data_IF_630545678416
#
_entry.id   IF_630545678416
#
_cell.length_a   1.000
_cell.length_b   1.000
_cell.length_c   1.000
_cell.angle_alpha   90.00
_cell.angle_beta   90.00
_cell.angle_gamma   90.00
#
_symmetry.space_group_name_H-M   'P 1'
#
loop_
_entity.id
_entity.type
_entity.pdbx_description
1 polymer ?
#
# COMPACT_ATOMS: atom_id res chain seq x y z
N UNK A 1 -1.99 -15.38 6.72
CA UNK A 1 -1.17 -14.28 6.96
C UNK A 1 -1.29 -13.11 5.64
N UNK A 2 -1.06 -13.80 4.59
CA UNK A 2 -1.09 -13.59 3.48
C UNK A 2 -1.91 -12.29 2.50
N UNK A 3 -3.13 -12.02 3.30
CA UNK A 3 -4.46 -11.41 2.77
C UNK A 3 -4.15 -9.78 3.43
N UNK A 4 -3.52 -10.01 4.43
CA UNK A 4 -3.76 -8.60 5.02
C UNK A 4 -2.59 -7.91 4.68
N UNK A 5 -1.64 -8.22 3.48
CA UNK A 5 -0.09 -7.58 3.01
C UNK A 5 -1.09 -6.49 1.65
N UNK A 6 -1.07 -7.14 1.24
CA UNK A 6 -1.78 -7.26 -0.32
C UNK A 6 -2.88 -5.85 -0.23
N UNK A 7 -4.33 -6.39 0.82
CA UNK A 7 -5.29 -5.44 1.15
C UNK A 7 -4.57 -3.83 1.18
N UNK A 8 -3.68 -3.73 1.75
CA UNK A 8 -2.94 -2.50 2.07
C UNK A 8 -2.88 -1.69 0.81
N UNK A 9 -1.69 -2.42 0.25
CA UNK A 9 -1.06 -2.01 -1.43
C UNK A 9 -2.38 -1.17 -2.51
N UNK A 10 -3.70 -2.21 -2.54
CA UNK A 10 -4.36 -1.34 -2.97
C UNK A 10 -5.53 -0.61 -2.69
N UNK A 11 -5.33 -0.22 -1.18
CA UNK A 11 -6.39 0.73 -0.76
C UNK A 11 -6.44 2.44 -1.09
N UNK A 12 -7.49 2.46 -1.77
CA UNK A 12 -7.62 3.87 -3.05
C UNK A 12 -7.66 4.98 -1.57
N UNK A 13 -7.76 4.90 -0.64
CA UNK A 13 -7.65 6.42 0.65
C UNK A 13 -6.08 6.41 0.96
N UNK A 14 -5.58 5.50 0.64
CA UNK A 14 -3.95 5.21 1.00
C UNK A 14 -3.14 6.46 -0.05
N UNK A 15 -2.40 7.36 0.49
CA UNK A 15 -1.63 8.81 -0.67
C UNK A 15 -0.54 8.73 -0.34
N UNK A 16 0.31 8.22 1.18
CA UNK A 16 1.35 7.85 0.95
C UNK A 16 1.67 7.11 1.64
N UNK A 17 3.16 6.53 1.32
CA UNK A 17 4.17 5.44 1.39
C UNK A 17 5.39 5.42 1.91
N UNK A 18 6.05 5.05 3.00
CA UNK A 18 7.10 5.03 3.48
C UNK A 18 7.63 3.86 3.68
N UNK A 19 8.71 3.24 3.04
CA UNK A 19 9.46 1.60 3.49
C UNK A 19 10.44 2.22 4.00
N UNK A 20 11.19 1.26 5.08
CA UNK A 20 12.50 1.04 5.16
C UNK A 20 12.90 -0.39 5.32
N UNK A 21 14.51 -0.85 5.05
CA UNK A 21 14.69 -1.85 5.04
C UNK A 21 15.86 -2.14 5.77
N UNK A 22 16.08 -3.21 6.34
CA UNK A 22 17.60 -3.36 7.60
C UNK A 22 18.23 -4.75 7.14
N UNK A 23 19.19 -5.23 7.23
CA UNK A 23 20.02 -6.36 7.11
C UNK A 23 19.88 -6.62 8.72
N UNK A 24 19.11 -8.16 8.57
CA UNK A 24 19.07 -8.70 9.94
C UNK A 24 19.29 -10.27 10.00
N UNK A 25 20.64 -10.87 9.85
CA UNK A 25 21.50 -11.58 10.03
C UNK A 25 21.15 -12.39 10.96
N UNK A 26 20.68 -11.68 12.00
CA UNK A 26 20.49 -12.62 13.43
C UNK A 26 19.57 -13.43 13.64
N UNK A 27 18.38 -12.72 13.10
CA UNK A 27 17.03 -13.30 12.89
C UNK A 27 17.00 -14.89 13.11
N UNK A 28 16.60 -15.64 14.44
CA UNK A 28 16.32 -16.83 14.56
C UNK A 28 15.01 -17.15 13.22
N UNK A 29 15.04 -17.30 12.13
CA UNK A 29 14.62 -17.98 10.93
C UNK A 29 15.07 -19.01 10.30
N UNK A 30 14.72 -20.20 9.61
CA UNK A 30 14.90 -20.80 8.37
C UNK A 30 15.19 -20.33 7.04
N UNK A 31 15.63 -18.96 7.12
CA UNK A 31 15.90 -18.34 5.95
C UNK A 31 16.93 -18.30 5.88
N UNK A 32 17.49 -18.56 3.99
CA UNK A 32 19.21 -18.55 3.64
C UNK A 32 19.73 -17.10 3.94
N UNK A 33 20.61 -16.55 4.26
CA UNK A 33 21.75 -15.47 4.42
C UNK A 33 22.26 -14.98 3.10
N UNK A 34 21.77 -13.46 3.49
CA UNK A 34 21.84 -12.39 3.96
C UNK A 34 19.99 -12.13 4.31
N UNK A 35 19.82 -12.05 5.20
CA UNK A 35 18.27 -11.50 5.51
C UNK A 35 18.04 -9.91 5.22
N UNK A 36 16.99 -9.87 4.63
CA UNK A 36 16.92 -7.99 4.90
C UNK A 36 15.06 -8.09 5.19
N UNK A 37 14.84 -7.07 5.95
CA UNK A 37 13.95 -7.10 6.50
C UNK A 37 13.31 -6.02 5.88
N UNK A 38 11.91 -5.84 5.51
CA UNK A 38 11.49 -4.68 4.59
C UNK A 38 10.16 -4.42 5.32
N UNK A 39 9.54 -3.45 6.23
CA UNK A 39 8.78 -2.88 6.65
C UNK A 39 8.28 -1.62 5.72
N UNK A 40 6.81 -1.15 5.95
CA UNK A 40 5.91 -0.57 4.54
C UNK A 40 4.77 -0.04 5.46
N UNK A 41 4.51 0.97 5.48
CA UNK A 41 3.77 2.38 6.19
C UNK A 41 2.95 3.05 5.26
N UNK A 42 1.54 3.07 5.94
CA UNK A 42 0.84 3.57 4.70
C UNK A 42 -0.23 5.04 5.56
N UNK A 43 -0.23 5.58 4.92
CA UNK A 43 -1.06 7.63 5.36
C UNK A 43 -2.09 7.20 4.57
N UNK A 44 -3.25 7.65 4.51
CA UNK A 44 -3.92 7.16 5.85
C UNK A 44 -4.52 6.07 5.78
N UNK A 45 -4.26 5.33 7.33
CA UNK A 45 -4.06 4.03 7.10
C UNK A 45 -5.93 3.67 6.86
N UNK A 46 -5.46 2.63 5.81
CA UNK A 46 -6.38 2.13 5.19
C UNK A 46 -7.65 1.16 6.22
N UNK A 47 -8.37 0.71 6.14
CA UNK A 47 -9.49 -0.29 7.17
C UNK A 47 -10.22 0.15 8.02
N UNK A 48 -9.93 1.41 8.55
CA UNK A 48 -10.49 1.59 9.78
C UNK A 48 -12.81 1.45 9.89
N UNK A 49 -12.58 1.36 8.42
CA UNK A 49 -14.31 2.04 8.76
C UNK A 49 -14.84 1.16 6.88
N UNK A 50 -13.76 0.97 6.21
CA UNK A 50 -14.82 0.21 4.65
C UNK A 50 -14.14 -1.28 4.70
N UNK A 51 -15.14 -1.68 3.96
CA UNK A 51 -14.06 -3.34 4.21
C UNK A 51 -14.36 -3.43 2.74
N UNK A 52 -14.15 -2.64 1.61
CA UNK A 52 -13.27 -2.49 0.49
C UNK A 52 -11.98 -1.72 0.34
N UNK A 53 -11.36 -2.05 -0.32
CA UNK A 53 -10.28 -1.73 -0.90
C UNK A 53 -10.45 -0.21 -1.44
N UNK A 54 -11.08 -0.46 -2.20
CA UNK A 54 -11.98 0.65 -3.49
C UNK A 54 -13.15 0.84 -3.44
N UNK A 55 -13.47 1.60 -4.04
CA UNK A 55 -15.16 1.88 -4.81
C UNK A 55 -14.54 1.35 -6.46
N UNK A 56 -15.76 -0.12 -6.38
CA UNK A 56 -15.90 -0.02 -7.86
C UNK A 56 -16.30 0.88 -8.91
N UNK A 57 -16.07 1.00 -10.12
CA UNK A 57 -16.30 1.56 -11.51
C UNK A 57 -15.72 2.12 -12.26
N UNK A 58 -15.73 2.80 -13.39
CA UNK A 58 -14.53 3.33 -14.19
C UNK A 58 -13.52 3.65 -13.58
N UNK A 59 -12.40 3.97 -14.12
CA UNK A 59 -10.99 4.29 -13.75
C UNK A 59 -11.40 5.22 -13.61
N UNK A 60 -10.71 6.49 -12.30
CA UNK A 60 -10.63 7.87 -11.97
C UNK A 60 -12.35 8.17 -12.03
N UNK A 61 -13.04 7.96 -12.55
CA UNK A 61 -14.99 8.49 -12.42
C UNK A 61 -15.08 8.50 -10.71
N UNK A 62 -14.25 8.64 -9.67
CA UNK A 62 -14.20 9.21 -8.51
C UNK A 62 -13.53 9.92 -7.65
N UNK A 63 -12.24 10.45 -8.90
CA UNK A 63 -11.05 11.15 -8.61
C UNK A 63 -11.96 12.29 -7.56
N UNK A 64 -10.97 12.98 -6.57
CA UNK A 64 -10.94 14.02 -5.96
C UNK A 64 -11.04 15.39 -6.75
N UNK A 65 -11.30 16.47 -6.91
CA UNK A 65 -11.49 17.55 -7.48
C UNK A 65 -9.96 18.35 -7.58
N UNK A 66 -9.36 18.74 -9.10
CA UNK A 66 -8.26 18.93 -9.00
C UNK A 66 -7.51 17.89 -9.36
N UNK A 67 -7.38 16.79 -9.37
CA UNK A 67 -6.39 15.33 -9.55
C UNK A 67 -6.49 15.21 -10.80
N UNK A 68 -5.74 14.98 -11.99
CA UNK A 68 -5.24 14.31 -13.35
C UNK A 68 -5.81 12.73 -12.93
N UNK A 69 -5.85 12.21 -14.34
CA UNK A 69 -5.68 10.99 -14.00
C UNK A 69 -4.59 10.14 -15.38
N UNK A 70 -3.86 9.26 -14.60
CA UNK A 70 -2.72 9.21 -15.06
C UNK A 70 -2.20 7.52 -14.85
N UNK A 71 -2.36 6.49 -15.60
CA UNK A 71 -2.22 4.66 -15.64
C UNK A 71 -3.40 4.42 -14.52
N UNK A 72 -4.23 4.66 -14.68
CA UNK A 72 -5.87 4.47 -14.31
C UNK A 72 -5.51 4.66 -12.83
N UNK A 73 -4.81 5.53 -12.33
CA UNK A 73 -4.81 6.27 -11.06
C UNK A 73 -5.15 7.55 -10.30
N UNK A 74 -5.73 8.30 -9.68
CA UNK A 74 -5.96 9.48 -9.09
C UNK A 74 -4.30 10.20 -8.83
N UNK A 75 -4.27 11.27 -9.74
CA UNK A 75 -2.58 12.20 -9.74
C UNK A 75 -3.13 13.32 -9.92
N UNK A 76 -2.40 13.69 -8.29
CA UNK A 76 -1.77 15.46 -8.51
C UNK A 76 -1.39 15.79 -9.61
N UNK A 77 -1.37 17.14 -10.53
CA UNK A 77 -0.19 17.58 -11.47
C UNK A 77 0.66 17.94 -10.06
#
# INVERSE_FOLDING_TARGET
MCILSTLKMVWAASTKLGCAMNRCDNLTSTLQRPIYFVVCVYKPVGGFFTPKPYTAGPSCSKCPRGYGCSRRQCTKP
#
